data_IF_187053972375
#
_entry.id   IF_187053972375
#
_cell.length_a   1.000
_cell.length_b   1.000
_cell.length_c   1.000
_cell.angle_alpha   90.00
_cell.angle_beta   90.00
_cell.angle_gamma   90.00
#
_symmetry.space_group_name_H-M   'P 1'
#
loop_
_entity.id
_entity.type
_entity.pdbx_description
1 polymer ?
#
# COMPACT_ATOMS: atom_id res chain seq x y z
N UNK A 1 -9.88 -17.08 -25.23
CA UNK A 1 -10.11 -17.55 -23.60
C UNK A 1 -7.94 -17.44 -23.42
N UNK A 2 -7.61 -16.88 -24.01
CA UNK A 2 -6.12 -16.56 -23.03
C UNK A 2 -5.74 -15.32 -23.26
N UNK A 3 -6.50 -14.01 -23.36
CA UNK A 3 -6.45 -12.67 -22.81
C UNK A 3 -7.01 -12.25 -21.34
N UNK A 4 -7.63 -13.15 -20.91
CA UNK A 4 -8.48 -12.71 -19.51
C UNK A 4 -7.29 -12.76 -18.91
N UNK A 5 -6.32 -13.48 -18.76
CA UNK A 5 -5.32 -13.93 -17.19
C UNK A 5 -4.29 -12.57 -17.71
N UNK A 6 -4.04 -11.93 -18.37
CA UNK A 6 -3.31 -10.49 -18.26
C UNK A 6 -3.51 -10.09 -17.43
N UNK A 7 -4.68 -9.10 -17.54
CA UNK A 7 -5.68 -8.01 -16.92
C UNK A 7 -5.29 -8.31 -15.57
N UNK A 8 -5.63 -9.31 -14.90
CA UNK A 8 -5.72 -9.96 -13.84
C UNK A 8 -4.30 -9.89 -13.03
N UNK A 9 -3.23 -9.87 -13.82
CA UNK A 9 -1.97 -9.96 -13.48
C UNK A 9 -1.05 -9.12 -12.75
N UNK A 10 -1.67 -7.89 -13.28
CA UNK A 10 -1.28 -6.67 -12.82
C UNK A 10 -2.02 -6.28 -11.26
N UNK A 11 -3.32 -5.99 -11.43
CA UNK A 11 -4.35 -5.97 -10.18
C UNK A 11 -3.81 -7.28 -9.36
N UNK A 12 -3.84 -8.02 -9.70
CA UNK A 12 -3.21 -9.48 -8.81
C UNK A 12 -1.49 -8.95 -8.14
N UNK A 13 -0.75 -7.79 -8.64
CA UNK A 13 0.52 -8.09 -8.06
C UNK A 13 0.15 -7.36 -6.39
N UNK A 14 -0.78 -6.29 -6.57
CA UNK A 14 -1.36 -5.44 -5.12
C UNK A 14 -2.05 -6.94 -4.43
N UNK A 15 -2.24 -7.89 -5.20
CA UNK A 15 -2.92 -9.19 -3.99
C UNK A 15 -2.26 -10.30 -3.90
N UNK A 16 -0.98 -10.13 -4.62
CA UNK A 16 0.16 -11.22 -4.73
C UNK A 16 0.64 -11.47 -3.40
N UNK A 17 -0.24 -11.87 -2.32
CA UNK A 17 -0.13 -12.81 -1.53
C UNK A 17 -0.61 -13.98 -1.57
N UNK A 18 -1.66 -14.45 -2.53
CA UNK A 18 -2.01 -15.73 -3.20
C UNK A 18 -1.58 -16.27 -3.96
N UNK A 19 -0.78 -16.07 -4.75
CA UNK A 19 -0.24 -16.52 -6.38
C UNK A 19 0.15 -17.34 -6.00
N UNK A 20 1.77 -17.88 -4.60
CA UNK A 20 2.65 -18.73 -4.44
C UNK A 20 2.16 -18.83 -2.69
N UNK A 21 0.98 -18.83 -2.16
CA UNK A 21 0.63 -19.34 -1.34
C UNK A 21 0.41 -20.33 -1.10
N UNK A 22 1.10 -20.87 -0.06
CA UNK A 22 1.16 -22.80 -0.24
C UNK A 22 -0.23 -23.53 0.55
N UNK A 23 -1.19 -24.39 0.15
CA UNK A 23 -2.01 -24.67 0.70
C UNK A 23 -1.86 -25.63 1.69
N UNK A 24 -1.74 -25.31 2.88
CA UNK A 24 -1.03 -26.41 4.39
C UNK A 24 -2.45 -27.24 4.26
N UNK A 25 -3.75 -26.97 4.71
CA UNK A 25 -4.59 -27.83 4.95
C UNK A 25 -5.89 -27.36 3.77
N UNK A 26 -6.73 -29.07 3.52
CA UNK A 26 -8.02 -28.14 2.70
C UNK A 26 -8.44 -29.83 2.79
N UNK A 27 -9.61 -29.57 4.05
CA UNK A 27 -10.73 -30.65 4.40
C UNK A 27 -11.88 -30.10 5.08
N UNK A 28 -13.24 -30.89 4.45
CA UNK A 28 -14.26 -30.75 4.90
C UNK A 28 -15.06 -28.97 4.71
N UNK A 29 -14.58 -28.46 3.61
CA UNK A 29 -14.51 -27.04 3.67
C UNK A 29 -13.86 -26.15 3.98
N UNK A 30 -13.29 -26.41 5.43
CA UNK A 30 -11.79 -25.81 5.48
C UNK A 30 -10.37 -25.55 4.86
N UNK A 31 -10.04 -24.29 4.64
CA UNK A 31 -8.51 -24.29 4.10
C UNK A 31 -7.36 -23.57 5.07
N UNK A 32 -6.38 -24.03 4.47
CA UNK A 32 -5.47 -22.97 5.90
C UNK A 32 -4.42 -22.34 4.50
N UNK A 33 -4.05 -21.57 4.24
CA UNK A 33 -3.06 -21.63 3.05
C UNK A 33 -1.56 -20.16 3.50
N UNK A 34 -0.59 -20.58 3.61
CA UNK A 34 0.03 -19.73 4.52
C UNK A 34 1.19 -19.24 2.60
N UNK A 35 1.06 -18.14 2.84
CA UNK A 35 2.08 -17.25 2.27
C UNK A 35 3.10 -16.32 2.65
N UNK A 36 4.18 -15.35 1.27
CA UNK A 36 4.87 -14.68 2.00
C UNK A 36 6.39 -14.45 1.24
N UNK A 37 6.99 -13.47 1.54
CA UNK A 37 8.19 -13.04 1.15
C UNK A 37 9.62 -12.98 1.99
N UNK A 38 10.76 -13.10 1.27
CA UNK A 38 11.86 -13.10 1.60
C UNK A 38 12.42 -12.20 0.92
N UNK A 39 12.81 -10.80 1.71
CA UNK A 39 13.26 -9.76 0.69
C UNK A 39 14.52 -9.02 1.20
N UNK A 40 15.91 -9.41 0.29
CA UNK A 40 17.18 -8.40 0.78
C UNK A 40 17.22 -7.18 -0.05
N UNK A 41 17.30 -6.47 0.92
CA UNK A 41 17.43 -4.47 -0.05
C UNK A 41 18.02 -4.47 0.21
N UNK A 42 18.92 -3.13 -0.06
CA UNK A 42 19.96 -2.32 0.06
C UNK A 42 19.40 -1.27 -0.61
N UNK A 43 19.47 -0.11 0.48
CA UNK A 43 20.07 1.41 -0.14
C UNK A 43 20.77 1.93 -0.33
N UNK A 44 21.02 3.12 -0.87
CA UNK A 44 22.03 3.67 -1.01
C UNK A 44 21.80 5.20 -1.05
N UNK A 45 21.90 6.15 -0.14
CA UNK A 45 21.75 7.66 -0.29
C UNK A 45 23.07 8.69 -0.07
N UNK A 46 23.79 9.62 -0.83
CA UNK A 46 25.35 10.24 -0.24
C UNK A 46 25.94 9.35 -0.19
N UNK A 47 26.16 8.24 -1.02
CA UNK A 47 27.15 7.31 -0.78
C UNK A 47 26.96 6.00 0.46
N UNK A 48 26.04 6.18 1.47
CA UNK A 48 25.71 5.26 2.38
C UNK A 48 24.68 4.65 2.03
N UNK A 49 25.12 3.44 2.41
CA UNK A 49 24.64 1.91 2.19
C UNK A 49 23.48 1.40 3.66
N UNK A 50 22.35 1.34 3.69
CA UNK A 50 21.28 0.65 4.60
C UNK A 50 20.75 -0.34 4.18
N UNK A 51 21.07 -1.33 4.96
CA UNK A 51 19.94 -2.71 5.11
C UNK A 51 18.50 -2.49 5.08
N UNK A 52 17.74 -2.58 4.37
CA UNK A 52 16.37 -2.31 4.27
C UNK A 52 15.44 -4.04 3.86
N UNK A 53 16.33 -5.24 4.56
CA UNK A 53 15.45 -6.35 4.24
C UNK A 53 14.41 -6.41 5.43
N UNK A 54 13.65 -7.67 4.13
CA UNK A 54 12.43 -7.94 5.26
C UNK A 54 12.28 -9.56 5.02
N UNK A 55 11.18 -9.85 5.98
CA UNK A 55 10.78 -11.41 6.10
C UNK A 55 8.96 -10.65 6.44
N UNK A 56 8.04 -10.59 5.29
CA UNK A 56 6.81 -10.97 5.39
C UNK A 56 6.06 -12.33 5.22
N UNK A 57 4.63 -12.71 6.12
CA UNK A 57 4.19 -13.91 6.56
C UNK A 57 2.83 -13.71 6.55
N UNK A 58 2.19 -14.58 6.14
CA UNK A 58 0.47 -14.52 6.05
C UNK A 58 0.30 -15.86 6.43
N UNK A 59 -1.11 -15.87 7.03
CA UNK A 59 -2.03 -17.00 6.52
C UNK A 59 -3.58 -16.43 6.51
N UNK A 60 -4.16 -17.57 5.53
CA UNK A 60 -5.71 -17.60 5.03
C UNK A 60 -6.23 -18.52 5.53
N UNK A 61 -7.23 -18.34 6.52
CA UNK A 61 -8.17 -19.66 6.56
C UNK A 61 -9.21 -19.06 6.43
N UNK A 62 -9.94 -20.18 5.56
CA UNK A 62 -11.28 -20.18 4.90
C UNK A 62 -12.52 -21.16 5.76
N UNK A 63 -13.56 -21.51 5.77
CA UNK A 63 -14.16 -22.13 6.69
C UNK A 63 -15.95 -22.05 5.84
N UNK A 64 -15.99 -22.94 4.77
CA UNK A 64 -17.52 -23.21 4.45
C UNK A 64 -18.34 -23.39 5.24
N UNK A 65 -19.38 -22.60 5.15
CA UNK A 65 -20.58 -22.97 6.73
C UNK A 65 -21.69 -23.40 5.77
N UNK A 66 -22.13 -22.77 4.73
CA UNK A 66 -22.77 -23.53 3.82
C UNK A 66 -22.57 -22.97 2.26
N UNK A 67 -23.76 -23.53 1.50
CA UNK A 67 -23.43 -23.01 -0.15
C UNK A 67 -23.35 -21.66 -0.74
N UNK A 68 -23.45 -20.57 0.39
CA UNK A 68 -23.52 -19.52 0.26
C UNK A 68 -22.57 -18.90 0.93
N UNK A 69 -21.99 -19.27 1.79
CA UNK A 69 -21.71 -18.44 3.09
C UNK A 69 -20.38 -19.22 3.55
N UNK A 70 -19.77 -18.09 3.40
CA UNK A 70 -17.87 -19.02 4.53
C UNK A 70 -17.93 -17.74 5.62
N UNK A 71 -16.17 -18.57 6.03
CA UNK A 71 -16.15 -17.43 7.14
C UNK A 71 -14.44 -17.30 6.60
N UNK A 72 -13.99 -16.32 6.64
CA UNK A 72 -12.52 -15.90 7.04
C UNK A 72 -11.59 -15.28 7.33
N UNK A 73 -10.66 -16.05 7.74
CA UNK A 73 -9.44 -15.13 8.56
C UNK A 73 -8.16 -14.79 8.02
N UNK A 74 -7.34 -13.56 8.26
CA UNK A 74 -6.73 -13.72 8.02
C UNK A 74 -5.72 -12.81 8.94
N UNK A 75 -4.11 -12.94 8.45
CA UNK A 75 -2.73 -12.54 9.40
C UNK A 75 -2.18 -11.87 8.40
N UNK A 76 -1.52 -10.92 8.43
CA UNK A 76 -0.21 -10.51 7.98
C UNK A 76 1.24 -9.79 8.82
N UNK A 77 2.35 -10.16 8.99
CA UNK A 77 3.64 -9.89 9.29
C UNK A 77 4.36 -9.71 9.09
N UNK A 78 5.06 -8.42 9.47
CA UNK A 78 6.35 -8.02 8.78
C UNK A 78 7.16 -7.84 9.66
N UNK A 79 8.73 -8.59 9.38
CA UNK A 79 9.88 -8.64 9.99
C UNK A 79 10.95 -7.73 9.27
N UNK A 80 11.27 -6.72 9.88
CA UNK A 80 12.57 -5.69 9.31
C UNK A 80 13.82 -6.62 9.99
N UNK A 81 14.75 -6.66 9.11
CA UNK A 81 16.05 -7.33 9.48
C UNK A 81 17.33 -5.79 10.03
N UNK A 82 16.65 -5.24 9.74
CA UNK A 82 17.98 -4.07 9.97
C UNK A 82 18.37 -3.40 11.64
N UNK A 83 19.70 -3.81 11.81
CA UNK A 83 19.88 -3.67 13.11
C UNK A 83 20.79 -2.52 13.06
N UNK A 84 19.99 -0.92 13.28
CA UNK A 84 21.09 -0.06 12.85
C UNK A 84 22.29 -0.07 14.30
N UNK A 85 23.63 0.45 13.75
CA UNK A 85 24.73 0.48 14.48
C UNK A 85 25.33 -0.69 15.47
N UNK A 86 25.51 -1.56 14.30
CA UNK A 86 26.98 -2.74 15.08
C UNK A 86 27.15 -3.82 14.65
N UNK A 87 27.97 -4.19 15.35
CA UNK A 87 28.90 -5.08 15.80
C UNK A 87 28.44 -5.73 16.88
N UNK A 88 27.83 -6.65 17.23
CA UNK A 88 27.62 -7.20 18.66
C UNK A 88 26.78 -6.67 19.21
N UNK A 89 25.81 -6.82 19.84
CA UNK A 89 25.36 -6.61 21.40
C UNK A 89 24.82 -5.40 22.05
N UNK A 90 24.83 -4.26 21.45
CA UNK A 90 24.55 -2.82 21.62
C UNK A 90 23.43 -2.26 20.64
N UNK A 91 22.49 -3.33 19.92
CA UNK A 91 22.01 -2.56 19.18
C UNK A 91 20.58 -2.19 19.72
N UNK A 92 19.79 -1.14 19.00
CA UNK A 92 18.55 -0.45 19.09
C UNK A 92 17.50 -1.59 19.17
N UNK A 93 17.40 -2.51 19.95
CA UNK A 93 16.28 -4.13 20.18
C UNK A 93 15.05 -3.91 19.50
N UNK A 94 15.19 -2.68 19.03
CA UNK A 94 13.58 -2.26 18.10
C UNK A 94 13.44 -2.38 16.48
N UNK A 95 14.50 -3.00 16.31
CA UNK A 95 14.48 -3.46 15.08
C UNK A 95 14.06 -4.68 14.42
N UNK A 96 13.94 -5.58 15.54
CA UNK A 96 13.21 -7.39 15.54
C UNK A 96 11.78 -7.04 15.41
N UNK A 97 11.19 -5.95 15.47
CA UNK A 97 9.93 -6.02 16.25
C UNK A 97 8.85 -6.48 14.83
N UNK A 98 8.10 -7.62 15.23
CA UNK A 98 6.77 -7.82 14.63
C UNK A 98 5.98 -7.15 14.39
N UNK A 99 6.25 -6.45 13.46
CA UNK A 99 4.96 -5.44 12.51
C UNK A 99 3.50 -6.45 12.49
N UNK A 100 2.59 -6.72 12.93
CA UNK A 100 0.86 -7.03 12.58
C UNK A 100 0.73 -6.34 11.28
N UNK A 101 0.64 -6.25 9.90
CA UNK A 101 0.00 -5.38 9.01
C UNK A 101 -1.38 -5.74 9.12
N UNK A 102 -1.54 -6.85 8.76
CA UNK A 102 -3.43 -7.43 8.44
C UNK A 102 -3.62 -8.05 10.24
N UNK A 103 -5.05 -8.20 10.72
CA UNK A 103 -5.26 -9.00 11.50
C UNK A 103 -6.66 -8.94 12.05
N UNK A 104 -7.67 -9.55 10.66
CA UNK A 104 -8.80 -9.66 10.49
C UNK A 104 -9.94 -11.17 10.48
N UNK A 105 -10.57 -10.88 10.77
CA UNK A 105 -11.87 -12.43 10.38
C UNK A 105 -13.02 -11.78 9.79
N UNK A 106 -14.41 -12.59 9.35
CA UNK A 106 -15.14 -12.07 8.54
C UNK A 106 -16.18 -13.00 8.35
N UNK A 107 -17.03 -12.37 7.44
CA UNK A 107 -17.89 -13.76 6.74
C UNK A 107 -17.76 -13.49 5.03
N UNK A 108 -17.93 -14.27 3.69
CA UNK A 108 -18.11 -13.73 2.74
C UNK A 108 -19.18 -15.09 2.38
N UNK A 109 -19.38 -14.21 1.03
CA UNK A 109 -20.73 -14.93 -0.01
C UNK A 109 -20.36 -14.25 -1.41
N UNK A 110 -21.46 -14.99 -2.35
CA UNK A 110 -21.99 -14.05 -3.66
C UNK A 110 -22.34 -12.42 -3.51
N UNK A 111 -22.49 -11.76 -2.44
CA UNK A 111 -23.11 -10.42 -1.99
C UNK A 111 -21.26 -9.96 -1.95
N UNK A 112 -20.54 -10.17 -1.46
CA UNK A 112 -19.06 -10.05 -1.24
C UNK A 112 -18.35 -10.43 -0.12
N UNK A 113 -17.67 -10.05 0.90
CA UNK A 113 -16.69 -10.04 2.33
C UNK A 113 -16.95 -8.99 3.02
N UNK A 114 -17.35 -9.25 4.08
CA UNK A 114 -17.25 -8.01 5.52
C UNK A 114 -16.11 -8.87 6.55
N UNK A 115 -15.63 -7.80 6.60
CA UNK A 115 -14.62 -8.32 7.50
C UNK A 115 -14.41 -7.26 8.74
N UNK A 116 -13.53 -7.30 10.16
CA UNK A 116 -13.37 -6.82 11.17
C UNK A 116 -11.95 -6.99 11.48
N UNK A 117 -11.37 -5.72 11.76
CA UNK A 117 -9.95 -6.04 12.24
C UNK A 117 -8.54 -5.11 12.15
N UNK A 118 -7.55 -5.27 12.19
CA UNK A 118 -6.55 -4.56 11.47
C UNK A 118 -6.72 -4.89 9.69
N UNK A 119 -7.19 -4.14 9.21
CA UNK A 119 -7.75 -4.06 7.97
C UNK A 119 -7.12 -2.98 6.99
N UNK A 120 -7.50 -2.41 5.95
CA UNK A 120 -7.49 -1.77 4.96
C UNK A 120 -8.62 -1.01 4.37
N UNK A 121 -8.40 -0.22 4.57
CA UNK A 121 -9.44 1.37 3.91
C UNK A 121 -9.60 1.34 2.66
N UNK A 122 -10.86 1.90 1.86
CA UNK A 122 -11.05 2.06 0.54
C UNK A 122 -9.96 2.52 -0.47
N UNK A 123 -9.15 3.11 -0.03
CA UNK A 123 -8.45 4.03 -1.05
C UNK A 123 -6.91 2.81 -1.30
N UNK A 124 -6.59 2.02 -0.63
CA UNK A 124 -5.66 1.37 -1.16
C UNK A 124 -5.68 1.07 -2.13
N UNK A 125 -6.89 0.18 -2.70
CA UNK A 125 -6.92 0.11 -3.86
C UNK A 125 -7.01 0.68 -5.17
N UNK A 126 -7.26 2.27 -4.78
CA UNK A 126 -7.32 3.20 -5.59
C UNK A 126 -5.57 3.62 -5.92
N UNK A 127 -4.50 3.18 -5.05
CA UNK A 127 -3.39 3.65 -4.88
C UNK A 127 -2.69 2.61 -5.54
N UNK A 128 -3.22 1.40 -5.82
CA UNK A 128 -2.56 0.35 -6.22
C UNK A 128 -2.43 0.73 -8.00
N UNK A 129 -2.87 1.30 -8.93
CA UNK A 129 -2.77 1.87 -10.01
C UNK A 129 -1.61 2.36 -10.49
N UNK A 130 -0.46 2.94 -9.41
CA UNK A 130 0.46 3.63 -9.60
C UNK A 130 1.85 3.03 -8.27
N UNK A 131 1.59 2.18 -7.42
CA UNK A 131 2.44 1.51 -6.74
C UNK A 131 2.83 0.22 -7.73
N UNK A 132 3.60 0.44 -8.24
CA UNK A 132 4.27 -0.79 -9.39
C UNK A 132 5.34 -1.10 -9.29
N UNK A 133 6.02 -0.18 -8.45
CA UNK A 133 8.02 -0.40 -8.29
C UNK A 133 7.94 -1.42 -7.57
N UNK A 134 9.27 -2.25 -7.72
CA UNK A 134 9.37 -2.90 -6.83
C UNK A 134 10.68 -2.37 -5.18
N UNK A 135 10.97 -0.94 -5.51
CA UNK A 135 11.15 -0.46 -4.17
C UNK A 135 10.68 1.37 -4.21
N UNK A 136 11.22 1.93 -5.05
CA UNK A 136 10.65 3.60 -5.19
C UNK A 136 9.28 3.30 -5.55
N UNK A 137 8.70 4.65 -5.90
CA UNK A 137 7.25 4.80 -6.38
C UNK A 137 6.41 5.43 -4.82
N UNK A 138 4.83 5.68 -5.87
CA UNK A 138 3.81 5.84 -4.78
C UNK A 138 4.26 6.96 -3.13
N UNK A 139 4.52 8.19 -3.85
CA UNK A 139 4.90 9.08 -2.70
C UNK A 139 4.35 10.61 -3.05
N UNK A 140 3.06 10.45 -3.66
CA UNK A 140 1.95 11.62 -4.08
C UNK A 140 0.56 11.06 -3.87
N UNK A 141 0.46 10.11 -3.58
CA UNK A 141 -0.57 9.47 -3.09
C UNK A 141 -1.15 8.61 -1.70
N UNK A 142 -0.89 10.02 -0.64
CA UNK A 142 -1.10 9.79 0.18
C UNK A 142 -2.34 9.60 1.18
N UNK A 143 -2.88 8.66 2.07
CA UNK A 143 -4.15 8.23 2.60
C UNK A 143 -4.19 8.91 4.14
N UNK A 144 -5.53 9.31 4.28
CA UNK A 144 -6.40 9.28 5.92
C UNK A 144 -6.18 7.65 6.39
N UNK A 145 -5.52 7.47 7.59
CA UNK A 145 -5.52 6.61 8.53
C UNK A 145 -6.61 5.47 8.61
N UNK A 146 -8.34 5.99 8.02
CA UNK A 146 -9.47 5.46 7.89
C UNK A 146 -9.53 4.84 6.38
N UNK A 147 -8.78 5.35 5.25
CA UNK A 147 -8.34 4.92 4.28
C UNK A 147 -7.22 4.04 3.98
N UNK A 148 -6.61 3.98 4.46
CA UNK A 148 -5.31 3.07 4.67
C UNK A 148 -5.38 1.83 5.55
N UNK A 149 -4.34 1.21 5.76
CA UNK A 149 -4.13 -0.23 6.77
C UNK A 149 -4.38 0.64 8.03
N UNK A 150 -5.15 0.26 8.77
CA UNK A 150 -5.77 0.58 10.38
C UNK A 150 -6.22 -0.57 10.75
N UNK A 151 -5.97 -0.13 12.10
CA UNK A 151 -6.99 -1.34 13.08
C UNK A 151 -8.57 -0.76 13.70
N UNK A 152 -8.96 -1.64 14.18
CA UNK A 152 -10.54 -0.78 14.78
C UNK A 152 -11.88 -0.68 13.29
N UNK A 153 -11.27 -1.43 12.22
CA UNK A 153 -12.16 -1.19 11.12
C UNK A 153 -12.86 -2.59 11.03
N UNK A 154 -14.47 -1.87 10.41
CA UNK A 154 -14.92 -3.12 9.20
C UNK A 154 -14.49 -2.33 7.51
N UNK A 155 -14.30 -3.38 7.00
CA UNK A 155 -13.91 -3.48 5.89
C UNK A 155 -15.04 -4.03 5.22
N UNK A 156 -15.78 -3.76 3.62
CA UNK A 156 -16.32 -4.73 2.51
C UNK A 156 -16.02 -4.10 1.56
N UNK A 157 -15.58 -5.43 0.77
CA UNK A 157 -15.42 -5.85 -0.66
C UNK A 157 -16.45 -6.49 -1.33
N UNK A 158 -16.76 -5.92 -2.44
CA UNK A 158 -17.35 -6.62 -3.44
C UNK A 158 -17.17 -6.53 -4.86
N UNK A 159 -17.47 -7.81 -5.80
CA UNK A 159 -17.13 -7.68 -7.25
C UNK A 159 -18.52 -7.80 -7.95
N UNK A 160 -18.59 -7.45 -8.19
CA UNK A 160 -19.84 -6.90 -9.70
C UNK A 160 -19.90 -7.10 -10.82
N UNK A 161 -19.91 -7.80 -11.91
CA UNK A 161 -19.08 -8.43 -13.39
C UNK A 161 -17.89 -7.36 -13.36
N UNK A 162 -17.51 -6.01 -13.96
CA UNK A 162 -16.67 -5.40 -14.33
C UNK A 162 -16.37 -4.25 -13.38
N UNK A 163 -17.42 -4.25 -12.13
CA UNK A 163 -17.47 -2.82 -11.11
C UNK A 163 -16.68 -3.48 -10.06
N UNK A 164 -15.92 -2.98 -9.10
CA UNK A 164 -15.31 -3.51 -7.94
C UNK A 164 -15.68 -2.86 -7.13
N UNK A 165 -16.29 -2.78 -5.20
CA UNK A 165 -16.25 -1.84 -4.62
C UNK A 165 -15.98 -2.22 -3.45
N UNK A 166 -15.21 -1.03 -2.68
CA UNK A 166 -14.54 -1.44 -1.42
C UNK A 166 -15.46 0.16 -0.79
N UNK A 167 -15.43 -0.38 0.86
CA UNK A 167 -16.00 0.72 1.79
C UNK A 167 -15.35 0.15 3.34
N UNK A 168 -15.13 0.98 4.00
CA UNK A 168 -14.81 1.01 5.23
C UNK A 168 -15.36 1.93 5.77
N UNK A 169 -14.97 1.50 7.53
CA UNK A 169 -15.53 2.25 8.66
C UNK A 169 -14.42 1.98 9.78
N UNK A 170 -13.67 3.25 10.26
CA UNK A 170 -12.69 2.98 11.30
C UNK A 170 -13.63 3.63 12.18
N UNK A 171 -13.59 2.86 13.80
CA UNK A 171 -13.93 3.28 15.06
C UNK A 171 -12.95 3.90 15.59
N UNK A 172 -13.48 4.98 16.46
CA UNK A 172 -12.40 5.65 17.11
C UNK A 172 -11.89 4.65 18.02
N UNK A 173 -10.70 4.74 19.13
CA UNK A 173 -10.47 4.00 20.02
C UNK A 173 -10.58 4.70 21.22
N UNK A 174 -11.19 3.44 21.96
CA UNK A 174 -11.79 4.19 23.34
C UNK A 174 -10.54 4.00 24.41
N UNK A 175 -10.63 5.44 25.39
CA UNK A 175 -9.38 5.31 26.32
C UNK A 175 -10.28 5.55 27.21
N UNK A 176 -9.65 5.61 28.42
CA UNK A 176 -9.80 6.59 29.39
C UNK A 176 -9.26 8.06 29.96
N UNK A 177 -10.68 8.53 30.33
CA UNK A 177 -10.28 10.32 30.83
C UNK A 177 -8.52 9.97 31.68
N UNK A 178 -8.40 11.19 31.65
CA UNK A 178 -7.08 11.51 32.41
C UNK A 178 -7.02 11.10 34.23
N UNK A 179 -8.65 11.08 34.46
CA UNK A 179 -8.85 10.70 35.92
C UNK A 179 -9.05 9.39 36.02
N UNK A 180 -9.42 8.85 35.17
CA UNK A 180 -9.30 7.05 35.09
C UNK A 180 -10.92 6.96 35.29
N UNK A 181 -11.83 7.81 35.47
CA UNK A 181 -13.54 7.69 35.80
C UNK A 181 -14.41 7.55 34.64
N UNK A 182 -13.63 7.86 32.94
CA UNK A 182 -14.98 7.82 32.01
C UNK A 182 -14.48 7.29 31.21
N UNK A 183 -14.66 6.49 30.50
CA UNK A 183 -14.80 6.28 28.78
C UNK A 183 -14.60 7.45 27.95
N UNK A 184 -13.74 8.01 27.11
CA UNK A 184 -13.70 8.81 26.32
C UNK A 184 -13.41 7.93 25.06
N UNK A 185 -13.23 8.52 23.28
CA UNK A 185 -12.39 8.20 22.48
C UNK A 185 -11.25 9.17 22.11
N UNK A 186 -10.85 8.84 20.84
CA UNK A 186 -9.49 9.77 20.34
C UNK A 186 -9.62 10.63 19.15
N UNK A 187 -11.47 10.48 18.70
CA UNK A 187 -11.95 11.04 17.70
C UNK A 187 -11.61 10.97 16.25
N UNK A 188 -10.77 9.68 16.06
CA UNK A 188 -9.88 9.43 14.82
C UNK A 188 -11.30 8.50 13.82
N UNK A 189 -12.13 8.43 14.49
CA UNK A 189 -13.31 7.90 13.49
C UNK A 189 -13.51 8.18 12.00
N UNK A 190 -13.88 7.76 10.88
CA UNK A 190 -14.34 7.81 9.72
C UNK A 190 -14.68 6.46 8.75
N UNK A 191 -14.43 7.10 7.43
CA UNK A 191 -15.11 6.23 7.01
C UNK A 191 -14.00 6.46 5.20
N UNK A 192 -14.24 5.63 4.80
CA UNK A 192 -13.52 5.39 3.57
C UNK A 192 -14.35 4.56 2.35
N UNK A 193 -14.57 5.06 0.92
CA UNK A 193 -15.68 4.60 -0.12
C UNK A 193 -14.92 4.41 -1.19
N UNK A 194 -14.62 3.16 -2.25
CA UNK A 194 -14.19 3.17 -3.59
C UNK A 194 -14.63 2.47 -4.84
N UNK A 195 -14.57 2.61 -5.53
CA UNK A 195 -15.27 1.96 -6.74
C UNK A 195 -13.96 2.08 -7.90
N UNK A 196 -14.05 0.35 -8.21
CA UNK A 196 -12.74 0.48 -9.69
C UNK A 196 -14.14 -0.31 -10.78
N UNK A 197 -14.30 0.38 -12.25
CA UNK A 197 -14.49 0.16 -13.25
C UNK A 197 -13.98 -0.53 -14.38
N UNK A 198 -13.63 -1.40 -14.79
CA UNK A 198 -12.98 -2.16 -15.73
C UNK A 198 -13.90 -2.05 -17.35
N UNK A 199 -13.29 -1.37 -17.86
CA UNK A 199 -13.83 -1.43 -19.70
C UNK A 199 -13.98 -2.12 -20.53
N UNK A 200 -15.21 -3.05 -20.43
CA UNK A 200 -14.76 -4.43 -21.17
C UNK A 200 -14.22 -4.11 -22.36
N UNK A 201 -13.19 -5.79 -22.57
CA UNK A 201 -12.64 -5.22 -23.62
C UNK A 201 -11.48 -4.53 -24.24
N UNK A 202 -11.22 -3.42 -23.62
CA UNK A 202 -10.60 -2.28 -23.89
C UNK A 202 -8.93 -2.42 -23.36
N UNK A 203 -9.11 -2.99 -21.93
CA UNK A 203 -7.31 -2.85 -21.49
C UNK A 203 -7.48 -1.42 -20.39
N UNK A 204 -8.82 -0.74 -20.36
CA UNK A 204 -9.12 0.93 -19.71
C UNK A 204 -10.17 0.24 -18.08
N UNK A 205 -8.98 0.50 -17.35
CA UNK A 205 -9.72 0.81 -16.24
C UNK A 205 -10.23 1.91 -14.95
N UNK A 206 -10.85 2.34 -14.91
CA UNK A 206 -11.05 4.07 -13.92
C UNK A 206 -11.55 3.38 -12.57
N UNK A 207 -10.88 4.35 -11.59
CA UNK A 207 -11.51 4.19 -10.18
C UNK A 207 -11.28 5.41 -9.48
N UNK A 208 -12.48 5.42 -8.53
CA UNK A 208 -12.45 6.64 -7.75
C UNK A 208 -12.82 6.18 -6.67
N UNK A 209 -12.43 7.28 -5.48
CA UNK A 209 -12.55 7.04 -3.98
C UNK A 209 -12.73 8.48 -3.10
N UNK A 210 -13.23 7.93 -2.20
CA UNK A 210 -13.12 9.36 -0.63
C UNK A 210 -13.34 8.48 0.39
N UNK A 211 -12.59 9.47 1.03
CA UNK A 211 -12.15 9.39 2.59
C UNK A 211 -12.66 10.74 3.37
N UNK A 212 -12.94 10.40 4.75
CA UNK A 212 -13.65 11.34 5.78
C UNK A 212 -13.67 11.10 7.14
N UNK A 213 -12.31 11.31 8.00
CA UNK A 213 -11.85 11.59 9.03
C UNK A 213 -11.55 12.58 10.04
N UNK A 214 -12.85 13.09 11.01
CA UNK A 214 -13.06 13.96 11.84
C UNK A 214 -12.79 15.34 10.90
N UNK A 215 -11.64 16.05 10.89
CA UNK A 215 -11.64 17.07 10.67
C UNK A 215 -11.13 17.51 9.04
N UNK A 216 -10.62 16.15 8.62
CA UNK A 216 -10.01 16.10 7.57
C UNK A 216 -10.53 14.83 6.37
N UNK A 217 -10.13 15.44 4.90
CA UNK A 217 -10.75 14.29 3.93
C UNK A 217 -10.29 14.22 2.54
N UNK A 218 -10.51 13.64 2.48
CA UNK A 218 -9.71 12.96 0.63
C UNK A 218 -10.35 12.62 -0.69
N UNK A 219 -10.08 12.71 -1.49
CA UNK A 219 -10.63 11.93 -2.93
C UNK A 219 -9.55 11.69 -3.70
N UNK A 220 -9.66 10.47 -4.34
CA UNK A 220 -8.79 10.06 -5.22
C UNK A 220 -9.39 10.00 -6.50
N UNK A 221 -9.13 10.09 -7.58
CA UNK A 221 -9.58 9.33 -9.04
C UNK A 221 -7.85 8.73 -9.84
N UNK A 222 -8.67 7.70 -10.12
CA UNK A 222 -7.35 7.01 -10.76
C UNK A 222 -7.69 6.17 -12.28
N UNK A 223 -6.49 5.83 -13.16
CA UNK A 223 -7.09 5.32 -14.16
C UNK A 223 -5.86 4.59 -15.05
N UNK A 224 -5.94 3.72 -15.42
CA UNK A 224 -5.28 2.53 -16.32
C UNK A 224 -5.59 2.06 -17.46
N UNK A 225 -4.24 1.73 -18.20
CA UNK A 225 -4.55 1.64 -19.24
C UNK A 225 -3.62 0.85 -19.52
N UNK A 226 -3.69 -1.06 -20.40
CA UNK A 226 -2.79 -1.93 -20.34
C UNK A 226 -3.04 -2.60 -21.83
N UNK A 227 -2.12 -2.90 -22.67
CA UNK A 227 -2.36 -2.97 -24.10
C UNK A 227 -0.82 -3.80 -24.17
N UNK A 228 -1.10 -5.42 -24.28
CA UNK A 228 -0.15 -6.22 -24.99
C UNK A 228 0.90 -6.35 -23.28
N UNK A 229 2.29 -5.63 -23.62
CA UNK A 229 3.13 -5.65 -22.69
C UNK A 229 3.53 -4.21 -22.40
N UNK A 230 2.65 -4.09 -22.42
CA UNK A 230 2.22 -2.17 -21.83
C UNK A 230 1.38 -2.11 -21.00
N UNK A 231 1.65 -1.02 -19.61
CA UNK A 231 0.75 -0.24 -18.86
C UNK A 231 0.84 0.87 -18.39
N UNK A 232 -0.08 1.48 -18.84
CA UNK A 232 0.20 2.87 -18.24
C UNK A 232 -0.84 3.37 -16.73
N UNK A 233 -0.63 4.16 -15.87
CA UNK A 233 -1.76 4.63 -14.85
C UNK A 233 -1.41 5.99 -14.56
N UNK A 234 -2.11 6.89 -13.92
CA UNK A 234 -2.10 8.01 -13.24
C UNK A 234 -3.15 7.60 -12.02
N UNK A 235 -3.06 8.41 -10.83
CA UNK A 235 -3.46 8.87 -9.59
C UNK A 235 -3.68 10.26 -9.49
N UNK A 236 -4.47 10.88 -9.34
CA UNK A 236 -4.53 12.21 -8.70
C UNK A 236 -5.32 11.99 -7.22
N UNK A 237 -4.73 12.56 -6.36
CA UNK A 237 -5.19 12.87 -4.73
C UNK A 237 -5.63 14.07 -4.53
N UNK A 238 -6.49 14.44 -4.08
CA UNK A 238 -6.90 16.19 -3.44
C UNK A 238 -7.58 15.93 -2.00
N UNK A 239 -7.33 16.91 -1.04
CA UNK A 239 -7.91 17.12 0.32
C UNK A 239 -7.44 17.51 1.14
N UNK A 240 -7.69 17.54 2.54
CA UNK A 240 -6.79 18.12 3.36
C UNK A 240 -6.60 17.26 4.44
N UNK A 241 -5.35 17.25 5.12
CA UNK A 241 -4.78 16.55 6.37
C UNK A 241 -4.67 17.58 7.38
N UNK A 242 -4.97 16.74 8.68
CA UNK A 242 -4.50 16.94 9.94
C UNK A 242 -3.11 17.74 10.29
N UNK A 243 -2.82 18.63 10.95
CA UNK A 243 -1.67 19.17 11.14
C UNK A 243 -1.43 19.98 12.44
N UNK A 244 -0.09 19.62 12.78
CA UNK A 244 0.21 19.83 14.27
C UNK A 244 0.38 21.67 14.61
N UNK A 245 0.24 22.21 13.28
CA UNK A 245 0.47 23.92 13.84
C UNK A 245 -0.45 24.35 13.09
N UNK A 246 -1.98 23.81 13.09
CA UNK A 246 -3.36 24.10 12.54
C UNK A 246 -4.21 23.03 12.32
N UNK A 247 -5.68 23.19 12.49
CA UNK A 247 -6.15 21.91 12.10
C UNK A 247 -6.00 20.89 11.16
N UNK A 248 -5.95 21.88 9.69
CA UNK A 248 -5.50 21.35 8.65
C UNK A 248 -4.77 22.24 7.76
N UNK A 249 -4.48 21.26 6.74
CA UNK A 249 -3.69 21.59 5.53
C UNK A 249 -4.00 21.26 4.46
N UNK A 250 -4.02 21.69 3.13
CA UNK A 250 -4.43 21.45 1.96
C UNK A 250 -3.63 20.44 1.69
N UNK A 251 -3.75 19.47 0.58
CA UNK A 251 -2.87 18.26 0.18
C UNK A 251 -3.65 18.35 -1.10
N UNK A 252 -2.69 18.04 -2.39
CA UNK A 252 -2.85 17.84 -3.87
C UNK A 252 -1.59 16.78 -3.96
N UNK A 253 -2.29 15.99 -5.17
CA UNK A 253 -0.97 14.47 -5.14
C UNK A 253 -1.39 14.20 -6.68
N UNK A 254 -0.56 13.81 -7.26
CA UNK A 254 -0.67 12.97 -8.56
C UNK A 254 0.76 12.36 -8.32
N UNK A 255 0.19 11.26 -9.40
CA UNK A 255 1.19 10.51 -9.85
C UNK A 255 1.23 9.36 -11.65
N UNK A 256 1.63 9.56 -12.02
CA UNK A 256 2.26 8.58 -12.76
C UNK A 256 2.92 7.32 -12.90
N UNK A 257 2.41 6.35 -13.86
CA UNK A 257 3.12 5.18 -13.78
C UNK A 257 3.07 4.46 -15.50
N UNK A 258 4.41 4.05 -15.64
CA UNK A 258 4.66 3.05 -16.73
C UNK A 258 5.32 1.76 -16.61
N UNK A 259 4.88 0.59 -17.13
CA UNK A 259 5.74 -0.64 -16.92
C UNK A 259 5.62 -1.13 -18.47
N UNK A 260 6.55 -1.65 -18.61
CA UNK A 260 7.03 -2.33 -19.54
C UNK A 260 7.58 -4.06 -19.25
N UNK A 261 7.00 -5.46 -20.06
CA UNK A 261 7.36 -6.05 -19.99
C UNK A 261 8.19 -6.91 -20.87
N UNK A 262 9.22 -7.35 -21.17
CA UNK A 262 10.84 -7.82 -21.86
C UNK A 262 11.08 -8.88 -21.44
N UNK A 263 10.02 -9.95 -21.99
CA UNK A 263 10.19 -12.03 -21.41
C UNK A 263 10.09 -12.02 -19.91
N UNK A 264 11.28 -12.13 -19.31
CA UNK A 264 11.19 -11.90 -18.06
C UNK A 264 11.58 -10.78 -17.40
N UNK A 265 12.04 -9.67 -17.89
CA UNK A 265 12.17 -8.55 -17.56
C UNK A 265 10.89 -7.28 -17.68
N UNK A 266 10.61 -6.99 -16.45
CA UNK A 266 9.60 -5.85 -15.98
C UNK A 266 10.21 -4.39 -15.85
N UNK A 267 10.05 -3.51 -16.98
CA UNK A 267 10.74 -2.62 -16.61
C UNK A 267 9.69 -1.03 -16.09
N UNK A 268 10.02 -0.33 -15.03
CA UNK A 268 8.59 -0.06 -14.77
C UNK A 268 9.26 1.64 -14.14
N UNK A 269 8.68 2.91 -14.24
CA UNK A 269 8.71 4.18 -14.27
C UNK A 269 7.35 4.78 -13.30
N UNK A 270 8.17 6.10 -12.56
CA UNK A 270 6.66 6.75 -11.80
C UNK A 270 7.37 7.94 -11.96
N UNK A 271 5.95 9.24 -11.91
CA UNK A 271 6.47 10.45 -11.51
C UNK A 271 5.72 11.05 -10.69
N UNK A 272 6.08 11.59 -9.72
CA UNK A 272 4.91 11.78 -8.24
C UNK A 272 5.26 12.79 -7.81
N UNK A 273 4.27 13.58 -7.51
CA UNK A 273 4.32 15.33 -7.49
C UNK A 273 3.42 15.49 -6.38
N UNK A 274 3.52 16.65 -5.17
CA UNK A 274 2.78 16.72 -4.08
C UNK A 274 3.15 17.83 -3.41
N UNK A 275 1.82 18.07 -3.08
CA UNK A 275 1.92 19.83 -2.44
C UNK A 275 1.35 19.47 -0.89
N UNK A 276 1.74 20.20 -0.29
CA UNK A 276 1.10 20.39 1.05
C UNK A 276 1.27 22.08 1.74
N UNK A 277 -0.14 22.34 1.77
CA UNK A 277 -0.69 23.42 2.35
C UNK A 277 0.04 24.70 1.32
N UNK A 278 0.54 24.57 0.03
CA UNK A 278 0.96 25.25 -1.31
C UNK A 278 1.91 25.16 -1.51
N UNK A 279 2.98 24.45 -0.40
CA UNK A 279 4.22 24.19 -1.35
C UNK A 279 4.81 22.30 -0.94
N UNK A 280 5.65 22.18 -2.39
CA UNK A 280 6.27 20.73 -2.65
C UNK A 280 6.02 20.39 -1.54
N UNK A 281 5.61 18.93 -1.86
CA UNK A 281 5.78 17.59 -0.34
C UNK A 281 6.60 16.73 -1.19
N UNK A 282 6.24 16.12 -2.29
CA UNK A 282 7.00 15.37 -3.32
C UNK A 282 7.29 16.09 -4.58
N UNK A 283 8.44 15.91 -4.95
CA UNK A 283 8.74 15.73 -6.36
C UNK A 283 9.60 14.71 -6.90
N UNK A 284 9.81 13.40 -7.72
CA UNK A 284 10.71 13.02 -7.83
C UNK A 284 10.06 12.05 -9.31
N UNK A 285 10.93 11.10 -10.03
CA UNK A 285 11.05 10.30 -10.63
C UNK A 285 11.83 9.33 -10.73
N UNK A 286 11.32 8.01 -10.73
CA UNK A 286 12.09 6.70 -10.25
C UNK A 286 11.96 5.83 -11.62
N UNK A 287 12.89 4.95 -11.93
CA UNK A 287 12.93 3.77 -12.68
C UNK A 287 13.80 2.96 -12.15
N UNK A 288 12.53 1.58 -12.27
CA UNK A 288 13.39 0.33 -12.03
C UNK A 288 13.38 -0.78 -13.40
N UNK A 289 14.06 -1.68 -12.61
CA UNK A 289 14.00 -3.38 -13.50
C UNK A 289 14.47 -4.35 -12.76
N UNK A 290 13.52 -4.94 -13.09
CA UNK A 290 13.12 -6.55 -12.37
C UNK A 290 13.12 -7.49 -13.33
N UNK A 291 14.17 -8.04 -12.96
CA UNK A 291 14.18 -9.67 -13.34
C UNK A 291 13.96 -10.61 -12.97
N UNK A 292 12.86 -11.51 -13.61
CA UNK A 292 12.30 -12.77 -13.18
C UNK A 292 13.11 -13.71 -13.29
N UNK A 293 14.07 -14.64 -12.44
CA UNK A 293 14.48 -15.66 -12.24
C UNK A 293 13.55 -17.02 -12.64
N UNK A 294 12.33 -17.28 -11.68
CA UNK A 294 11.38 -17.78 -11.56
C UNK A 294 10.14 -16.22 -11.56
N UNK A 295 8.79 -17.53 -11.95
CA UNK A 295 7.57 -16.00 -11.28
C UNK A 295 7.63 -16.11 -9.80
N UNK A 296 7.83 -16.52 -8.65
CA UNK A 296 8.34 -16.09 -7.33
C UNK A 296 9.75 -15.72 -7.38
N UNK A 297 10.87 -15.58 -8.00
CA UNK A 297 11.80 -15.39 -7.41
C UNK A 297 13.03 -14.34 -8.52
N UNK A 298 12.89 -12.74 -8.21
CA UNK A 298 13.33 -11.94 -8.67
C UNK A 298 14.33 -11.28 -8.29
N UNK A 299 15.56 -10.57 -9.35
CA UNK A 299 16.21 -9.25 -8.49
C UNK A 299 15.80 -8.28 -9.32
N UNK A 300 15.92 -7.05 -8.60
CA UNK A 300 15.74 -5.75 -8.78
C UNK A 300 16.89 -5.03 -8.75
N UNK A 301 16.63 -3.79 -9.59
CA UNK A 301 17.35 -2.24 -9.38
C UNK A 301 16.77 -1.02 -9.89
N UNK A 302 16.67 -0.20 -8.56
CA UNK A 302 15.89 0.66 -8.70
C UNK A 302 16.44 2.41 -8.76
N UNK A 303 15.95 2.98 -9.23
CA UNK A 303 16.52 4.60 -8.51
C UNK A 303 15.68 5.76 -8.22
N UNK A 304 15.90 6.60 -7.61
CA UNK A 304 14.85 7.28 -7.04
C UNK A 304 15.54 8.90 -7.77
N UNK A 305 15.24 9.62 -8.66
CA UNK A 305 16.06 10.82 -9.12
C UNK A 305 15.14 12.14 -8.07
N UNK A 306 15.36 12.72 -7.32
CA UNK A 306 14.60 13.37 -6.34
C UNK A 306 15.12 15.24 -6.93
N UNK A 307 13.91 15.53 -7.14
CA UNK A 307 13.31 16.61 -7.90
C UNK A 307 13.52 17.81 -6.78
N UNK A 308 13.88 17.78 -5.84
CA UNK A 308 13.71 18.91 -4.61
C UNK A 308 15.07 19.22 -4.18
N UNK A 309 15.25 20.83 -4.22
CA UNK A 309 16.86 21.00 -4.22
C UNK A 309 16.80 21.72 -2.33
N UNK A 310 17.82 21.37 -2.02
CA UNK A 310 18.47 21.51 -0.93
C UNK A 310 18.15 23.23 -0.30
N UNK A 311 17.40 23.07 0.67
CA UNK A 311 17.18 24.72 1.36
C UNK A 311 15.79 25.32 0.10
N UNK A 312 15.25 24.49 -0.31
CA UNK A 312 13.68 24.48 -1.23
C UNK A 312 12.47 24.51 -0.31
N UNK A 313 11.53 25.34 -0.26
CA UNK A 313 10.61 25.22 1.00
C UNK A 313 9.79 24.34 0.53
N UNK A 314 9.60 23.16 1.66
CA UNK A 314 8.67 22.30 1.53
C UNK A 314 7.28 22.48 2.42
N UNK A 315 6.13 21.69 1.67
CA UNK A 315 4.97 21.52 2.48
C UNK A 315 5.31 19.99 3.56
N UNK A 316 4.21 20.94 4.63
CA UNK A 316 4.46 19.94 5.80
C UNK A 316 3.52 19.99 6.55
N UNK A 317 2.67 18.60 7.47
CA UNK A 317 1.86 18.51 8.10
C UNK A 317 2.47 18.95 9.89
N UNK A 318 3.83 19.25 10.01
CA UNK A 318 4.35 19.13 11.08
C UNK A 318 5.15 20.10 11.54
N UNK A 319 5.54 20.88 10.21
CA UNK A 319 6.12 22.36 11.02
C UNK A 319 5.44 23.50 9.43
N UNK A 320 5.32 24.74 9.63
CA UNK A 320 5.27 25.79 8.86
C UNK A 320 6.45 26.06 8.75
N UNK A 321 6.48 26.44 7.13
CA UNK A 321 8.05 27.23 6.73
C UNK A 321 9.01 26.08 6.75
N UNK A 322 8.83 24.82 6.17
CA UNK A 322 9.81 23.94 6.54
C UNK A 322 11.04 23.80 5.36
N UNK A 323 11.90 23.86 5.48
CA UNK A 323 12.93 23.98 3.98
C UNK A 323 13.82 22.52 4.16
N UNK A 324 13.59 22.46 2.94
CA UNK A 324 14.51 21.01 2.29
C UNK A 324 15.95 20.59 2.64
N UNK A 325 15.91 19.44 3.67
CA UNK A 325 17.57 19.40 4.06
C UNK A 325 18.32 18.66 3.24
N UNK A 326 19.63 18.59 3.13
CA UNK A 326 20.42 18.14 2.10
C UNK A 326 20.06 16.21 1.97
N UNK A 327 19.29 16.04 3.02
CA UNK A 327 18.71 14.17 2.96
C UNK A 327 17.63 13.93 2.18
N UNK A 328 16.83 15.60 2.24
CA UNK A 328 14.86 15.46 1.39
C UNK A 328 16.03 15.82 0.42
N UNK A 329 16.81 16.22 -0.03
CA UNK A 329 16.95 16.60 -1.84
C UNK A 329 17.96 15.19 -2.31
N UNK A 330 18.49 14.25 -1.47
CA UNK A 330 19.09 13.05 -2.28
C UNK A 330 18.53 12.49 -2.80
N UNK A 331 18.88 11.52 -3.96
CA UNK A 331 18.24 10.52 -5.15
C UNK A 331 18.75 9.27 -4.27
N UNK A 332 18.37 8.06 -4.63
CA UNK A 332 18.11 6.81 -3.65
C UNK A 332 18.11 5.61 -4.93
N UNK A 333 19.74 5.09 -4.83
CA UNK A 333 19.70 3.71 -5.47
C UNK A 333 19.41 2.84 -4.48
N UNK A 334 18.35 1.80 -4.98
CA UNK A 334 18.07 0.80 -4.37
C UNK A 334 18.18 -0.87 -5.19
N UNK A 335 19.10 -2.18 -4.43
CA UNK A 335 18.85 -3.27 -5.08
C UNK A 335 18.36 -4.38 -4.01
N UNK A 336 17.88 -4.70 -4.92
CA UNK A 336 17.07 -6.48 -4.29
C UNK A 336 17.10 -7.31 -4.73
N UNK A 337 17.13 -8.83 -3.71
CA UNK A 337 16.60 -9.87 -4.00
C UNK A 337 15.04 -10.26 -3.50
N UNK A 338 14.14 -10.88 -4.23
CA UNK A 338 13.06 -11.57 -3.38
C UNK A 338 12.58 -12.60 -3.99
N UNK A 339 12.19 -13.03 -2.68
CA UNK A 339 11.54 -14.65 -3.44
C UNK A 339 10.22 -14.85 -2.40
N UNK A 340 9.14 -14.96 -3.18
CA UNK A 340 7.88 -14.98 -2.79
C UNK A 340 7.70 -16.64 -2.98
N UNK A 341 6.42 -16.84 -1.43
CA UNK A 341 6.28 -18.80 -1.15
C UNK A 341 4.84 -18.28 -0.44
#
# INVERSE_FOLDING_TARGET
>A
MKKTLIALSVSAAAMATGVNAAELYNQDGTSLEMGGRAEARLSMKDGDAQDNSRIRLNFLGTQAINDNLYGVGFWEGEFTTNEQGGVDGDVNKDSSNLDTRYAYAGLGGAWGEFTYGKNEGALGVITDFTDIMAYHGNSAADKLAVADRSDNMMSYKGQFENLSVKASYRFADRKLNDAGTEYTDNGQDGYSLSAIYAVADTGLELGAGYADQDEANEYMLAASYTMSDLYFAGVFTDGEKEATFKNTVDYTGYELAGAYTLGQTVFTSTYNNAETDGETSANNFAIDASYYFKPNFRGYVSYNFNLIDAGDSMGSTTASNYKATKADAEDELALGLRYDF
#
